data_IF_273534799043
#
_entry.id   IF_273534799043
#
_cell.length_a   1.000
_cell.length_b   1.000
_cell.length_c   1.000
_cell.angle_alpha   90.00
_cell.angle_beta   90.00
_cell.angle_gamma   90.00
#
_symmetry.space_group_name_H-M   'P 1'
#
loop_
_entity.id
_entity.type
_entity.pdbx_description
1 polymer ?
#
# COMPACT_ATOMS: atom_id res chain seq x y z
N UNK A 1 25.07 -65.31 15.94
CA UNK A 1 24.76 -63.69 15.68
C UNK A 1 24.25 -63.84 14.66
N UNK A 2 22.60 -62.73 14.39
CA UNK A 2 22.09 -62.18 15.25
C UNK A 2 20.76 -62.14 14.96
N UNK A 3 19.70 -62.91 15.64
CA UNK A 3 18.57 -62.81 15.51
C UNK A 3 18.07 -61.69 16.70
N UNK A 4 18.07 -60.27 16.12
CA UNK A 4 17.97 -59.39 16.95
C UNK A 4 17.50 -57.85 16.09
N UNK A 5 16.49 -58.19 15.20
CA UNK A 5 15.79 -57.15 14.14
C UNK A 5 14.19 -57.16 14.03
N UNK A 6 13.91 -57.96 15.30
CA UNK A 6 12.21 -58.04 15.17
C UNK A 6 11.74 -57.10 16.63
N UNK A 7 11.13 -55.70 16.28
CA UNK A 7 10.66 -55.56 16.89
C UNK A 7 11.20 -54.06 17.45
N UNK A 8 10.42 -52.26 18.17
CA UNK A 8 10.78 -51.94 18.07
C UNK A 8 10.72 -50.32 18.01
N UNK A 9 10.53 -50.30 16.12
CA UNK A 9 10.51 -48.80 15.64
C UNK A 9 9.28 -48.54 15.20
N UNK A 10 8.10 -49.44 15.79
CA UNK A 10 6.56 -48.88 15.60
C UNK A 10 5.87 -47.72 16.84
N UNK A 11 5.42 -46.86 16.54
CA UNK A 11 4.71 -45.73 17.17
C UNK A 11 5.67 -45.13 17.15
N UNK A 12 5.26 -44.07 16.97
CA UNK A 12 4.56 -42.82 17.83
C UNK A 12 5.35 -41.28 16.72
N UNK A 13 4.57 -41.20 15.76
CA UNK A 13 4.27 -39.91 14.80
C UNK A 13 2.66 -39.15 15.33
N UNK A 14 3.10 -38.56 16.77
CA UNK A 14 1.98 -37.95 16.94
C UNK A 14 1.22 -37.01 15.70
N UNK A 15 0.16 -37.43 15.49
CA UNK A 15 -0.55 -36.54 14.57
C UNK A 15 -1.19 -35.43 15.37
N UNK A 16 -0.66 -34.40 15.12
CA UNK A 16 -0.97 -32.79 15.93
C UNK A 16 -2.21 -31.86 14.98
N UNK A 17 -3.21 -32.84 15.80
CA UNK A 17 -4.31 -32.00 14.64
C UNK A 17 -4.40 -30.87 15.55
N UNK A 18 -4.16 -29.96 14.85
CA UNK A 18 -3.81 -28.14 14.85
C UNK A 18 -5.52 -27.87 14.62
N UNK A 19 -6.58 -27.86 15.13
CA UNK A 19 -7.67 -27.05 15.11
C UNK A 19 -7.14 -25.45 13.86
N UNK A 20 -6.89 -26.05 12.63
CA UNK A 20 -7.03 -24.33 12.37
C UNK A 20 -8.38 -24.14 11.94
N UNK A 21 -8.29 -22.86 13.02
CA UNK A 21 -9.37 -21.46 13.15
C UNK A 21 -8.94 -20.85 11.94
N UNK A 22 -10.00 -21.21 10.29
CA UNK A 22 -10.35 -20.13 9.28
C UNK A 22 -9.77 -18.99 9.21
N UNK A 23 -9.00 -18.21 9.06
CA UNK A 23 -8.76 -17.20 9.79
C UNK A 23 -9.71 -16.36 8.39
N UNK A 24 -10.43 -14.86 8.72
CA UNK A 24 -11.55 -14.81 7.91
C UNK A 24 -10.69 -14.24 6.57
N UNK A 25 -11.37 -13.69 5.31
CA UNK A 25 -10.53 -13.94 4.36
C UNK A 25 -10.01 -12.52 4.27
N UNK A 26 -8.22 -12.70 4.51
CA UNK A 26 -7.79 -11.94 4.02
C UNK A 26 -7.50 -11.70 2.71
N UNK A 27 -8.02 -10.03 2.09
CA UNK A 27 -7.97 -9.58 0.94
C UNK A 27 -6.64 -9.60 0.74
N UNK A 28 -6.28 -10.32 -0.28
CA UNK A 28 -5.14 -10.95 -1.33
C UNK A 28 -4.76 -9.59 -1.70
N UNK A 29 -5.39 -8.62 -1.80
CA UNK A 29 -4.70 -7.14 -2.59
C UNK A 29 -4.12 -6.58 -1.89
N UNK A 30 -4.02 -6.40 -0.73
CA UNK A 30 -3.44 -5.66 0.45
C UNK A 30 -1.74 -6.08 0.71
N UNK A 31 -0.78 -5.99 0.49
CA UNK A 31 0.44 -5.98 0.96
C UNK A 31 0.74 -5.74 2.31
N UNK A 32 0.12 -4.53 2.71
CA UNK A 32 0.29 -3.71 4.13
C UNK A 32 2.22 -3.06 4.31
N UNK A 33 2.35 -3.03 5.29
CA UNK A 33 3.70 -2.38 5.36
C UNK A 33 5.34 -3.62 5.90
N UNK A 34 5.97 -3.70 5.66
CA UNK A 34 6.62 -3.09 3.79
C UNK A 34 6.16 -3.71 2.78
N UNK A 35 5.88 -4.92 3.48
CA UNK A 35 4.34 -5.95 2.24
C UNK A 35 3.95 -6.95 3.20
N UNK A 36 3.40 -6.49 4.63
CA UNK A 36 2.74 -7.67 4.84
C UNK A 36 1.21 -7.39 5.14
N UNK A 37 0.35 -7.91 5.12
CA UNK A 37 -0.92 -7.80 5.10
C UNK A 37 -1.86 -6.63 6.18
N UNK A 38 -2.99 -5.75 5.42
CA UNK A 38 -3.54 -5.07 6.22
C UNK A 38 -4.22 -5.68 7.47
N UNK A 39 -4.46 -5.04 8.69
CA UNK A 39 -4.55 -5.65 9.57
C UNK A 39 -6.56 -5.66 9.38
N UNK A 40 -7.17 -6.24 9.76
CA UNK A 40 -8.90 -6.12 9.86
C UNK A 40 -8.99 -4.93 10.57
N UNK A 41 -9.30 -4.06 9.85
CA UNK A 41 -9.53 -2.50 10.14
C UNK A 41 -8.77 -1.39 9.53
N UNK A 42 -7.83 -1.78 8.12
CA UNK A 42 -7.22 -0.52 7.66
C UNK A 42 -8.15 -0.39 6.66
N UNK A 43 -8.69 0.74 6.84
CA UNK A 43 -9.79 1.45 5.97
C UNK A 43 -9.24 1.78 4.46
N UNK A 44 -9.90 1.54 3.41
CA UNK A 44 -9.47 1.57 2.04
C UNK A 44 -8.81 2.83 2.25
N UNK A 45 -7.90 3.48 1.38
CA UNK A 45 -7.74 4.25 0.81
C UNK A 45 -8.16 5.51 -0.10
N UNK A 46 -8.38 6.49 0.19
CA UNK A 46 -9.20 7.34 -0.82
C UNK A 46 -8.74 8.77 -1.06
N UNK A 47 -8.86 9.44 -2.21
CA UNK A 47 -8.43 10.96 -2.34
C UNK A 47 -8.76 11.84 -1.44
N UNK A 48 -10.37 11.95 -1.14
CA UNK A 48 -10.78 12.89 0.04
C UNK A 48 -10.22 12.87 1.52
N UNK A 49 -9.92 11.56 1.71
CA UNK A 49 -10.31 11.51 3.08
C UNK A 49 -8.24 10.85 3.35
N UNK A 50 -7.67 10.87 2.93
CA UNK A 50 -6.25 10.56 2.82
C UNK A 50 -5.32 11.33 2.01
N UNK A 51 -5.34 11.11 0.87
CA UNK A 51 -4.22 11.90 0.19
C UNK A 51 -4.53 13.44 -0.44
N UNK A 52 -5.59 14.10 -0.07
CA UNK A 52 -5.96 15.42 -0.43
C UNK A 52 -5.38 16.39 0.58
N UNK A 53 -5.50 15.67 2.16
CA UNK A 53 -4.58 16.43 3.08
C UNK A 53 -3.59 16.68 3.23
N UNK A 54 -2.80 15.26 2.78
CA UNK A 54 -1.03 15.49 2.12
C UNK A 54 -1.33 16.70 1.43
N UNK A 55 -1.80 16.31 -0.11
CA UNK A 55 -1.45 17.37 -1.03
C UNK A 55 -1.65 18.90 -0.68
N UNK A 56 -2.50 19.18 0.08
CA UNK A 56 -3.00 20.66 0.22
C UNK A 56 -2.17 20.72 1.22
N UNK A 57 -1.70 20.11 2.15
CA UNK A 57 -0.34 20.73 2.84
C UNK A 57 1.15 20.65 2.00
N UNK A 58 1.62 19.55 1.50
CA UNK A 58 2.99 19.39 1.08
C UNK A 58 2.44 20.07 -0.22
N UNK A 59 1.63 19.76 -1.27
CA UNK A 59 2.16 20.21 -2.64
C UNK A 59 1.42 21.60 -3.40
N UNK A 60 0.16 22.02 -2.74
CA UNK A 60 -0.71 22.84 -3.40
C UNK A 60 -0.58 24.30 -3.17
N UNK A 61 1.25 24.31 -2.76
CA UNK A 61 1.63 25.81 -2.41
C UNK A 61 2.07 26.04 -4.21
N UNK A 62 2.88 24.95 -4.69
CA UNK A 62 3.02 24.86 -6.71
C UNK A 62 2.28 24.47 -7.42
N UNK A 63 1.54 23.08 -6.64
CA UNK A 63 0.63 22.25 -7.95
C UNK A 63 -0.85 22.40 -7.72
N UNK A 64 -1.31 24.21 -7.38
CA UNK A 64 -3.08 24.66 -6.92
C UNK A 64 -3.11 24.95 -8.33
N UNK A 65 -5.04 24.93 -8.98
CA UNK A 65 -5.26 25.79 -9.70
C UNK A 65 -4.96 27.29 -10.07
N UNK A 66 -3.95 27.97 -8.86
CA UNK A 66 -3.36 29.75 -8.82
C UNK A 66 -2.11 28.86 -9.34
N UNK A 67 -1.18 28.13 -8.82
CA UNK A 67 0.03 28.12 -9.66
C UNK A 67 0.40 25.98 -9.90
N UNK A 68 0.14 26.09 -11.32
CA UNK A 68 0.49 24.86 -11.65
C UNK A 68 1.65 24.70 -12.19
N UNK A 69 2.60 24.42 -11.10
CA UNK A 69 4.17 24.19 -11.78
C UNK A 69 4.33 23.04 -12.84
N UNK A 70 4.67 22.58 -13.52
CA UNK A 70 4.95 21.49 -14.32
C UNK A 70 3.53 21.21 -15.28
N UNK A 71 2.41 21.90 -15.23
CA UNK A 71 0.83 21.69 -15.45
C UNK A 71 0.39 20.34 -15.35
N UNK A 72 0.17 20.16 -13.94
CA UNK A 72 -0.40 19.93 -12.61
C UNK A 72 -0.60 20.82 -11.43
N UNK A 73 -1.89 19.85 -11.37
CA UNK A 73 -2.53 20.55 -10.31
C UNK A 73 -2.80 19.56 -8.95
N UNK A 74 -3.09 19.58 -8.13
CA UNK A 74 -3.80 18.93 -6.65
C UNK A 74 -4.99 19.43 -6.18
N UNK A 75 -5.38 20.11 -6.89
CA UNK A 75 -6.72 21.37 -6.13
C UNK A 75 -7.54 20.19 -5.89
N UNK A 76 -8.06 19.41 -7.14
CA UNK A 76 -9.34 18.41 -7.20
C UNK A 76 -9.12 17.40 -7.54
N UNK A 77 -9.78 16.19 -7.15
CA UNK A 77 -9.78 15.08 -7.63
C UNK A 77 -9.35 14.77 -9.08
N UNK A 78 -9.97 15.32 -10.26
CA UNK A 78 -10.09 15.47 -11.47
C UNK A 78 -8.61 15.99 -12.01
N UNK A 79 -8.30 17.22 -11.17
CA UNK A 79 -6.63 18.05 -11.79
C UNK A 79 -5.75 16.75 -11.11
N UNK A 80 -5.70 16.10 -10.13
CA UNK A 80 -4.81 15.12 -9.87
C UNK A 80 -4.61 13.53 -10.04
N UNK A 81 -6.04 13.01 -10.60
CA UNK A 81 -5.58 12.25 -11.41
C UNK A 81 -5.36 12.51 -13.29
N UNK A 82 -5.63 13.34 -13.44
CA UNK A 82 -5.21 13.94 -14.86
C UNK A 82 -3.67 13.09 -15.11
N UNK A 83 -4.18 12.38 -16.32
CA UNK A 83 -2.81 11.97 -17.17
C UNK A 83 -2.01 10.72 -15.70
N UNK A 84 -2.72 10.44 -14.74
CA UNK A 84 -2.02 9.08 -13.96
C UNK A 84 -2.93 8.29 -14.68
N UNK A 85 -2.64 6.55 -13.99
CA UNK A 85 -2.80 5.24 -14.52
C UNK A 85 -3.53 4.72 -13.09
N UNK A 86 -4.25 4.57 -13.20
CA UNK A 86 -5.00 3.45 -11.69
C UNK A 86 -4.07 2.09 -11.78
N UNK A 87 -3.69 1.66 -10.90
CA UNK A 87 -2.88 0.24 -10.93
C UNK A 87 -1.42 0.33 -11.38
N UNK A 88 -1.15 1.79 -12.20
CA UNK A 88 0.16 1.51 -12.41
C UNK A 88 1.57 2.93 -11.66
N UNK A 89 2.11 1.98 -11.27
CA UNK A 89 3.62 2.46 -10.56
C UNK A 89 4.54 3.41 -11.78
N UNK A 90 3.88 3.64 -12.56
CA UNK A 90 4.49 4.38 -13.70
C UNK A 90 3.95 5.83 -13.83
N UNK A 91 2.90 5.94 -12.54
CA UNK A 91 1.80 6.94 -12.97
C UNK A 91 2.87 8.53 -12.29
N UNK A 92 3.11 9.68 -12.71
CA UNK A 92 3.79 10.63 -12.50
C UNK A 92 3.77 10.67 -11.02
N UNK A 93 2.99 11.00 -10.82
CA UNK A 93 2.77 10.93 -8.94
C UNK A 93 3.31 10.25 -8.20
N UNK A 94 3.29 8.96 -8.64
CA UNK A 94 3.98 7.89 -7.97
C UNK A 94 5.54 8.45 -8.00
N UNK A 95 6.13 8.18 -9.41
CA UNK A 95 7.36 8.14 -9.60
C UNK A 95 8.08 9.88 -8.94
N UNK A 96 7.15 10.89 -8.77
CA UNK A 96 7.43 11.89 -8.40
C UNK A 96 7.96 12.07 -7.09
N UNK A 97 6.81 11.50 -6.29
CA UNK A 97 7.01 11.55 -4.81
C UNK A 97 7.22 10.36 -4.21
N UNK A 98 7.76 9.64 -5.11
CA UNK A 98 8.67 8.39 -4.59
C UNK A 98 10.02 8.77 -3.75
N UNK A 99 10.71 7.39 -2.68
CA UNK A 99 12.48 8.29 -3.09
C UNK A 99 13.40 8.45 -3.59
N UNK A 100 14.13 9.11 -4.13
CA UNK A 100 14.91 9.86 -5.11
C UNK A 100 14.03 10.38 -6.32
N UNK A 101 12.56 10.43 -6.45
CA UNK A 101 11.71 11.30 -6.84
C UNK A 101 11.67 12.99 -6.67
N UNK A 102 11.72 13.84 -7.73
CA UNK A 102 11.66 15.05 -8.07
C UNK A 102 11.08 15.78 -6.72
N UNK A 103 9.51 14.99 -6.26
CA UNK A 103 8.95 15.68 -5.35
C UNK A 103 8.94 15.08 -3.73
N UNK A 104 9.75 14.08 -3.75
CA UNK A 104 9.58 13.94 -2.11
C UNK A 104 10.59 14.17 -1.39
N UNK A 105 10.97 15.24 -1.52
CA UNK A 105 11.68 16.14 -0.45
C UNK A 105 10.87 17.40 -0.17
N UNK A 106 9.60 17.60 -0.33
CA UNK A 106 9.00 18.69 -0.12
C UNK A 106 7.60 18.02 1.27
N UNK A 107 7.74 16.74 1.07
CA UNK A 107 6.73 16.47 1.96
C UNK A 107 7.36 16.47 3.76
N UNK A 108 6.40 17.02 4.37
CA UNK A 108 6.78 17.58 5.67
C UNK A 108 6.40 16.52 6.73
N UNK A 109 7.53 16.53 7.53
CA UNK A 109 7.20 15.08 8.22
C UNK A 109 8.07 13.80 7.85
N UNK A 110 7.06 12.13 8.65
CA UNK A 110 7.13 11.31 7.97
C UNK A 110 6.68 11.43 6.54
N UNK A 111 7.70 11.44 5.58
CA UNK A 111 7.67 11.10 4.16
C UNK A 111 7.68 9.70 3.25
N UNK A 112 8.27 8.84 4.41
CA UNK A 112 8.53 7.57 3.58
C UNK A 112 6.83 6.94 3.82
N UNK A 113 6.03 7.66 4.99
CA UNK A 113 4.67 6.63 5.08
C UNK A 113 3.63 7.83 4.22
N UNK A 114 3.82 9.08 3.69
CA UNK A 114 3.28 9.74 2.67
C UNK A 114 3.25 9.13 1.37
N UNK A 115 4.77 8.94 1.16
CA UNK A 115 4.74 8.30 0.06
C UNK A 115 4.52 7.31 -0.56
N UNK A 116 4.48 6.32 0.71
CA UNK A 116 3.89 4.79 0.78
C UNK A 116 2.35 5.36 0.88
N UNK A 117 1.62 5.98 1.31
CA UNK A 117 0.06 6.45 0.86
C UNK A 117 -0.12 6.89 -0.41
N UNK A 118 0.61 7.81 -1.08
CA UNK A 118 0.55 7.87 -2.58
C UNK A 118 0.37 6.95 -3.15
N UNK A 119 1.27 5.77 -3.01
CA UNK A 119 1.47 5.32 -4.07
C UNK A 119 0.76 4.00 -3.90
N UNK A 120 0.48 3.62 -2.97
CA UNK A 120 -0.57 2.64 -2.81
C UNK A 120 -2.49 3.03 -2.71
N UNK A 121 -2.51 4.59 -3.06
CA UNK A 121 -3.57 4.93 -3.48
C UNK A 121 -3.62 4.69 -4.78
N UNK A 122 -2.55 4.95 -5.76
CA UNK A 122 -2.64 5.24 -6.84
C UNK A 122 -2.77 3.54 -7.67
N UNK A 123 -1.57 2.37 -7.00
CA UNK A 123 -1.42 1.45 -7.61
C UNK A 123 -2.41 -0.08 -7.00
N UNK A 124 -2.71 0.54 -5.75
CA UNK A 124 -3.97 -0.64 -4.79
C UNK A 124 -5.17 -0.45 -5.05
N UNK A 125 -5.35 0.81 -4.71
CA UNK A 125 -6.52 1.44 -4.34
C UNK A 125 -7.09 2.00 -5.76
N UNK A 126 -6.57 1.74 -7.05
CA UNK A 126 -6.93 2.51 -8.32
C UNK A 126 -7.37 3.80 -8.48
N UNK A 127 -6.75 4.94 -7.41
CA UNK A 127 -7.25 6.15 -7.51
C UNK A 127 -8.54 6.49 -7.10
N UNK A 128 -8.85 5.83 -5.85
CA UNK A 128 -10.19 6.14 -5.45
C UNK A 128 -10.25 7.54 -4.86
N UNK A 129 -11.85 8.08 -5.63
CA UNK A 129 -11.73 9.01 -4.76
C UNK A 129 -12.64 9.36 -3.69
N UNK A 130 -13.58 8.29 -3.17
CA UNK A 130 -14.04 8.26 -2.04
C UNK A 130 -14.17 6.78 -1.59
N UNK A 131 -14.12 6.61 -0.29
CA UNK A 131 -14.63 5.44 0.27
C UNK A 131 -15.99 5.24 1.04
#
# INVERSE_FOLDING_TARGET
>A
MLALLCAVVLASMTIIAACVTATPATDTADPGFPFGPSSAGVQPLAYVQDIKPIFDVDCASCHSSRDARGNYSVSTYPDTVSGQRAGDAQSSVVVDSSPGGSMYQYFSGDRQTKATKVFRWVVVYNLAQTR
#
